data_IF_669268706035
#
_entry.id   IF_669268706035
#
_cell.length_a   1.000
_cell.length_b   1.000
_cell.length_c   1.000
_cell.angle_alpha   90.00
_cell.angle_beta   90.00
_cell.angle_gamma   90.00
#
_symmetry.space_group_name_H-M   'P 1'
#
loop_
_entity.id
_entity.type
_entity.pdbx_description
1 polymer ?
#
# COMPACT_ATOMS: atom_id res chain seq x y z
N UNK A 1 4.44 4.88 -16.14
CA UNK A 1 3.62 6.55 -16.23
C UNK A 1 4.36 7.40 -17.01
N UNK A 2 3.76 7.70 -18.04
CA UNK A 2 4.45 9.37 -18.52
C UNK A 2 3.39 10.45 -18.58
N UNK A 3 4.27 11.62 -18.33
CA UNK A 3 3.62 12.86 -18.35
C UNK A 3 3.34 13.54 -19.81
N UNK A 4 2.06 14.07 -19.97
CA UNK A 4 1.37 14.36 -21.49
C UNK A 4 1.51 15.51 -21.70
N UNK A 5 0.88 16.68 -20.55
CA UNK A 5 0.80 17.94 -20.48
C UNK A 5 0.23 17.80 -18.95
N UNK A 6 0.88 19.52 -18.74
CA UNK A 6 0.77 20.04 -17.28
C UNK A 6 0.09 21.34 -17.44
N UNK A 7 -0.87 21.96 -16.44
CA UNK A 7 -1.43 23.05 -16.90
C UNK A 7 -0.71 23.89 -15.43
N UNK A 8 -0.68 25.08 -15.39
CA UNK A 8 -0.49 25.35 -14.49
C UNK A 8 -1.13 27.14 -13.90
N UNK A 9 -1.87 27.37 -12.96
CA UNK A 9 -2.33 28.90 -12.93
C UNK A 9 -1.81 28.97 -11.25
N UNK A 10 -1.15 30.25 -11.40
CA UNK A 10 -1.47 31.39 -10.45
C UNK A 10 -0.57 30.02 -9.14
N UNK A 11 0.73 29.62 -9.19
CA UNK A 11 1.35 28.71 -8.35
C UNK A 11 2.84 29.22 -7.76
N UNK A 12 2.79 29.69 -6.65
CA UNK A 12 4.27 30.18 -6.39
C UNK A 12 4.66 31.07 -7.00
N UNK A 13 6.02 31.61 -7.49
CA UNK A 13 6.53 32.47 -8.64
C UNK A 13 5.97 32.54 -9.95
N UNK A 14 5.01 31.49 -10.41
CA UNK A 14 4.07 31.61 -11.71
C UNK A 14 2.40 32.14 -11.57
N UNK A 15 2.93 33.55 -11.64
CA UNK A 15 1.50 33.80 -11.80
C UNK A 15 1.16 34.04 -13.40
N UNK A 16 0.06 33.77 -13.19
CA UNK A 16 -1.20 33.17 -15.07
C UNK A 16 -1.18 32.27 -15.14
N UNK A 17 -1.56 31.55 -16.39
CA UNK A 17 -1.60 30.25 -16.99
C UNK A 17 -0.08 30.01 -18.02
N UNK A 18 -0.21 29.02 -17.37
CA UNK A 18 0.74 27.97 -18.10
C UNK A 18 0.63 27.12 -18.80
N UNK A 19 0.83 26.63 -19.95
CA UNK A 19 0.39 24.64 -20.62
C UNK A 19 1.98 24.42 -21.12
N UNK A 20 2.27 22.69 -20.63
CA UNK A 20 3.22 22.57 -20.65
C UNK A 20 3.13 21.02 -21.51
N UNK A 21 3.38 20.87 -22.89
CA UNK A 21 3.02 19.81 -23.59
C UNK A 21 4.48 19.07 -23.87
N UNK A 22 4.60 17.94 -22.71
CA UNK A 22 5.61 16.74 -22.76
C UNK A 22 5.21 16.02 -23.96
N UNK A 23 4.36 16.34 -25.08
CA UNK A 23 4.13 15.27 -26.33
C UNK A 23 5.02 16.11 -27.23
N UNK A 24 5.19 17.22 -27.30
CA UNK A 24 6.00 17.83 -28.45
C UNK A 24 7.18 17.15 -28.96
N UNK A 25 7.41 17.45 -29.88
CA UNK A 25 8.20 16.45 -31.28
C UNK A 25 9.73 16.62 -30.37
N UNK A 26 10.24 18.05 -30.04
CA UNK A 26 11.34 18.11 -29.22
C UNK A 26 11.66 17.30 -28.11
N UNK A 27 10.33 17.07 -27.37
CA UNK A 27 11.17 16.56 -26.64
C UNK A 27 11.01 14.93 -25.92
N UNK A 28 10.08 14.52 -27.38
CA UNK A 28 10.10 13.00 -27.28
C UNK A 28 10.98 12.82 -28.20
N UNK A 29 11.95 13.30 -29.07
CA UNK A 29 12.93 12.86 -29.68
C UNK A 29 14.24 12.89 -29.01
N UNK A 30 14.59 13.76 -28.20
CA UNK A 30 15.49 14.18 -27.40
C UNK A 30 15.84 13.04 -26.10
N UNK A 31 14.45 12.88 -26.01
CA UNK A 31 14.35 11.91 -24.48
C UNK A 31 14.77 12.83 -23.16
N UNK A 32 15.72 13.50 -23.04
CA UNK A 32 16.31 14.47 -22.05
C UNK A 32 15.76 15.91 -22.40
N UNK A 33 15.23 17.02 -21.33
CA UNK A 33 15.57 18.36 -21.73
C UNK A 33 15.64 19.00 -20.21
N UNK A 34 16.32 20.54 -20.50
CA UNK A 34 16.45 21.40 -19.42
C UNK A 34 15.47 22.42 -19.08
N UNK A 35 15.02 22.26 -17.57
CA UNK A 35 14.60 23.62 -17.59
C UNK A 35 15.51 24.52 -17.26
N UNK A 36 15.76 25.16 -17.43
CA UNK A 36 16.76 26.73 -17.28
C UNK A 36 15.92 27.91 -16.91
N UNK A 37 16.72 28.90 -16.14
CA UNK A 37 16.43 29.83 -15.74
C UNK A 37 17.19 30.44 -14.42
N UNK A 38 16.91 31.59 -14.39
CA UNK A 38 17.65 32.24 -12.69
C UNK A 38 16.71 31.82 -11.51
N UNK A 39 17.48 32.17 -10.84
CA UNK A 39 16.82 31.54 -9.27
C UNK A 39 15.19 32.08 -8.59
N UNK A 40 14.30 32.02 -8.01
CA UNK A 40 12.88 32.33 -8.31
C UNK A 40 11.81 32.53 -9.43
N UNK A 41 12.95 31.76 -10.66
CA UNK A 41 11.94 32.12 -11.82
C UNK A 41 10.57 30.79 -12.08
N UNK A 42 10.71 29.74 -11.04
CA UNK A 42 9.46 29.09 -10.72
C UNK A 42 10.15 27.47 -11.32
N UNK A 43 11.19 27.47 -11.58
CA UNK A 43 11.84 26.30 -12.42
C UNK A 43 11.36 24.97 -11.04
N UNK A 44 11.40 25.01 -9.94
CA UNK A 44 10.86 24.17 -8.80
C UNK A 44 9.39 23.99 -8.82
N UNK A 45 8.74 25.24 -9.21
CA UNK A 45 7.27 25.21 -8.67
C UNK A 45 6.29 24.19 -9.92
N UNK A 46 7.30 23.96 -11.24
CA UNK A 46 6.37 23.37 -12.25
C UNK A 46 6.30 21.84 -11.54
N UNK A 47 7.60 21.45 -10.82
CA UNK A 47 7.31 20.04 -10.00
C UNK A 47 6.62 20.14 -8.94
N UNK A 48 6.31 21.20 -8.40
CA UNK A 48 5.59 21.21 -7.41
C UNK A 48 4.32 21.51 -7.58
N UNK A 49 4.14 21.71 -8.96
CA UNK A 49 2.41 21.77 -9.63
C UNK A 49 2.16 20.10 -9.89
N UNK A 50 3.17 19.47 -10.60
CA UNK A 50 2.75 17.69 -10.79
C UNK A 50 2.40 17.38 -9.29
N UNK A 51 2.93 17.98 -8.51
CA UNK A 51 2.41 16.82 -6.88
C UNK A 51 1.69 17.28 -6.77
N UNK A 52 1.12 18.41 -6.84
CA UNK A 52 -0.14 19.03 -5.96
C UNK A 52 -1.22 18.50 -6.71
N UNK A 53 -1.16 18.34 -8.70
CA UNK A 53 -2.22 17.97 -9.50
C UNK A 53 -2.55 16.72 -9.04
N UNK A 54 -1.20 15.51 -8.72
CA UNK A 54 -1.76 14.25 -8.16
C UNK A 54 -1.91 13.75 -6.97
N UNK A 55 -1.09 14.25 -6.35
CA UNK A 55 -0.93 14.12 -4.42
C UNK A 55 -2.45 15.30 -3.54
N UNK A 56 -2.56 16.21 -4.22
CA UNK A 56 -2.66 17.74 -3.24
C UNK A 56 -1.25 17.94 -2.65
N UNK A 57 -0.03 17.99 -2.20
CA UNK A 57 0.63 18.34 -1.35
C UNK A 57 2.11 18.60 -2.02
N UNK A 58 3.02 19.44 -1.69
CA UNK A 58 4.24 19.64 -2.17
C UNK A 58 4.98 18.88 -1.11
N UNK A 59 6.40 18.52 -1.80
CA UNK A 59 7.57 18.99 -0.56
C UNK A 59 7.74 19.70 0.31
N UNK A 60 7.49 21.12 -0.09
CA UNK A 60 7.48 22.47 0.47
C UNK A 60 6.48 22.27 2.03
N UNK A 61 5.21 22.43 1.22
CA UNK A 61 4.24 21.82 2.18
C UNK A 61 4.45 21.11 3.37
N UNK A 62 5.48 19.77 3.12
CA UNK A 62 5.63 18.83 4.74
C UNK A 62 6.71 19.71 5.59
N UNK A 63 7.81 20.80 5.06
CA UNK A 63 8.81 21.38 5.94
C UNK A 63 7.85 21.83 6.67
N UNK A 64 7.26 22.68 6.49
CA UNK A 64 6.15 23.96 7.24
C UNK A 64 5.56 23.76 8.19
N UNK A 65 5.00 22.46 8.01
CA UNK A 65 3.43 22.23 8.57
C UNK A 65 3.68 22.07 10.34
N UNK A 66 5.13 22.09 11.02
CA UNK A 66 5.03 22.14 12.43
C UNK A 66 4.41 23.06 13.21
N UNK A 67 3.39 24.06 12.42
CA UNK A 67 3.29 25.76 13.26
C UNK A 67 1.86 25.46 12.44
N UNK A 68 1.07 25.36 11.37
CA UNK A 68 -0.10 25.83 10.45
C UNK A 68 -1.12 25.08 10.74
N UNK A 69 -2.15 26.10 10.66
CA UNK A 69 -3.64 25.27 10.91
C UNK A 69 -4.12 24.57 9.37
N UNK A 70 -4.94 23.42 9.26
CA UNK A 70 -4.85 22.71 7.91
C UNK A 70 -5.70 23.52 7.02
N UNK A 71 -5.94 24.51 7.05
CA UNK A 71 -6.77 25.73 6.21
C UNK A 71 -5.77 26.33 5.57
N UNK A 72 -4.15 26.41 6.33
CA UNK A 72 -3.61 27.70 5.63
C UNK A 72 -2.66 26.73 4.48
N UNK A 73 -2.53 25.64 3.79
CA UNK A 73 -1.70 24.85 3.23
C UNK A 73 -2.37 25.10 1.43
N UNK A 74 -3.73 25.54 1.54
CA UNK A 74 -3.85 26.05 0.08
C UNK A 74 -3.32 27.23 -0.13
N UNK A 75 -3.20 28.18 0.82
CA UNK A 75 -2.73 29.44 0.77
C UNK A 75 -1.07 29.48 0.17
N UNK A 76 -0.66 28.51 1.26
CA UNK A 76 0.97 28.71 0.76
C UNK A 76 1.75 28.44 -0.70
N UNK A 77 0.89 28.06 -1.67
CA UNK A 77 0.88 27.69 -2.72
C UNK A 77 0.44 28.81 -3.93
N UNK A 78 -0.90 29.40 -3.49
CA UNK A 78 -1.17 30.78 -4.01
C UNK A 78 -0.17 32.01 -4.47
N UNK A 79 -0.17 32.70 -5.63
CA UNK A 79 0.39 33.75 -5.86
C UNK A 79 0.16 34.71 -5.46
N UNK A 80 0.59 35.34 -5.40
CA UNK A 80 0.80 36.82 -4.19
C UNK A 80 -0.71 37.09 -5.19
N UNK A 81 -1.29 38.08 -4.31
CA UNK A 81 -2.31 38.62 -4.90
C UNK A 81 -3.35 37.94 -5.46
N UNK A 82 -3.42 36.66 -6.32
CA UNK A 82 -4.69 36.20 -6.88
C UNK A 82 -5.56 35.41 -6.13
N UNK A 83 -6.92 35.17 -6.68
CA UNK A 83 -8.02 34.13 -5.86
C UNK A 83 -7.85 33.07 -5.57
N UNK A 84 -7.65 32.64 -6.86
CA UNK A 84 -7.77 31.14 -7.28
C UNK A 84 -6.23 30.72 -7.33
N UNK A 85 -5.93 29.27 -7.25
CA UNK A 85 -4.77 28.59 -8.09
C UNK A 85 -5.35 27.40 -8.80
N UNK A 86 -4.38 26.74 -9.60
CA UNK A 86 -4.69 24.88 -10.36
C UNK A 86 -3.57 24.66 -10.62
N UNK A 87 -3.25 23.16 -10.25
CA UNK A 87 -2.15 22.52 -11.25
C UNK A 87 -3.43 21.09 -12.17
N UNK A 88 -3.35 20.72 -12.82
CA UNK A 88 -3.62 19.78 -13.62
C UNK A 88 -2.43 19.26 -14.22
N UNK A 89 -2.53 17.90 -14.64
CA UNK A 89 -1.63 16.84 -15.12
C UNK A 89 -2.53 16.04 -15.83
N UNK A 90 -2.63 15.88 -17.30
CA UNK A 90 -2.35 14.81 -18.04
C UNK A 90 -1.50 13.74 -18.35
N UNK A 91 -1.49 12.80 -18.06
CA UNK A 91 -0.71 11.44 -18.05
C UNK A 91 -1.43 10.02 -18.53
N UNK A 92 -0.24 9.25 -18.99
CA UNK A 92 -0.54 7.89 -19.04
C UNK A 92 -0.14 6.89 -18.56
N UNK A 93 -1.11 6.23 -18.14
CA UNK A 93 -0.61 4.74 -16.82
C UNK A 93 -1.13 3.44 -17.04
N UNK A 94 -0.34 2.43 -17.04
CA UNK A 94 -1.10 0.77 -17.48
C UNK A 94 -1.90 1.22 -18.94
N UNK A 95 -1.17 1.91 -19.77
CA UNK A 95 -2.14 2.05 -21.35
C UNK A 95 -3.59 2.52 -21.38
N UNK A 96 -3.52 3.75 -20.64
CA UNK A 96 -4.62 4.22 -19.81
C UNK A 96 -4.64 5.49 -19.89
N UNK A 97 -5.35 6.87 -20.10
CA UNK A 97 -5.08 8.18 -20.43
C UNK A 97 -5.70 8.73 -19.06
N UNK A 98 -5.64 9.63 -18.53
CA UNK A 98 -5.67 9.90 -16.97
C UNK A 98 -5.55 11.65 -17.09
N UNK A 99 -6.73 12.42 -16.51
CA UNK A 99 -6.01 13.78 -16.06
C UNK A 99 -6.63 13.64 -14.86
N UNK A 100 -5.74 14.26 -14.23
CA UNK A 100 -5.80 14.91 -12.54
C UNK A 100 -5.78 16.20 -12.48
N UNK A 101 -6.76 16.43 -11.58
CA UNK A 101 -6.58 18.05 -11.17
C UNK A 101 -6.81 18.31 -9.83
N UNK A 102 -5.98 19.36 -9.39
CA UNK A 102 -6.41 20.00 -8.22
C UNK A 102 -6.36 21.59 -8.02
N UNK A 103 -7.30 22.45 -7.17
CA UNK A 103 -7.80 23.91 -7.11
C UNK A 103 -7.90 24.22 -5.89
N UNK A 104 -7.65 24.95 -5.95
CA UNK A 104 -7.86 26.20 -4.28
C UNK A 104 -8.33 27.66 -5.02
N UNK A 105 -9.90 28.16 -4.26
CA UNK A 105 -9.95 29.43 -4.20
C UNK A 105 -10.33 30.17 -3.11
N UNK A 106 -10.00 31.36 -2.78
CA UNK A 106 -10.28 31.90 -1.86
C UNK A 106 -11.81 32.88 -1.90
N UNK A 107 -11.98 32.59 -0.24
CA UNK A 107 -13.26 32.77 -0.40
C UNK A 107 -13.48 34.87 -0.18
N UNK A 108 -15.10 35.15 -0.12
CA UNK A 108 -14.29 37.22 -0.03
C UNK A 108 -13.65 37.37 1.00
N UNK A 109 -13.78 36.65 2.39
CA UNK A 109 -12.94 36.35 3.42
C UNK A 109 -11.20 36.69 3.43
N UNK A 110 -11.13 36.03 2.13
CA UNK A 110 -9.56 36.29 1.97
C UNK A 110 -9.08 34.63 1.93
N UNK A 111 -9.75 33.55 3.24
CA UNK A 111 -9.78 32.44 3.77
C UNK A 111 -9.88 31.43 2.47
N UNK A 112 -8.87 30.59 2.27
CA UNK A 112 -8.97 29.21 1.64
C UNK A 112 -10.18 28.68 1.64
N UNK A 113 -10.84 28.41 0.74
CA UNK A 113 -11.63 27.35 0.38
C UNK A 113 -11.13 25.56 0.37
N UNK A 114 -11.87 24.79 0.37
CA UNK A 114 -11.32 23.18 0.41
C UNK A 114 -10.86 23.05 -0.73
N UNK A 115 -9.78 22.44 -0.89
CA UNK A 115 -9.28 21.91 -2.39
C UNK A 115 -10.37 21.27 -3.16
N UNK A 116 -10.83 21.57 -4.55
CA UNK A 116 -11.53 20.77 -5.25
C UNK A 116 -10.33 19.96 -6.05
N UNK A 117 -10.86 18.64 -5.88
CA UNK A 117 -9.80 17.81 -6.70
C UNK A 117 -10.71 16.88 -7.86
N UNK A 118 -10.45 16.68 -9.09
CA UNK A 118 -10.80 15.68 -9.91
C UNK A 118 -9.70 14.24 -10.52
N UNK A 119 -10.37 13.45 -10.90
CA UNK A 119 -9.86 12.39 -11.93
C UNK A 119 -10.27 11.65 -12.34
N UNK A 120 -10.11 11.89 -14.45
CA UNK A 120 -10.54 11.74 -15.57
C UNK A 120 -9.92 11.21 -15.89
N UNK A 121 -10.65 9.70 -16.36
CA UNK A 121 -10.26 8.91 -17.34
C UNK A 121 -10.54 9.11 -19.04
N UNK A 122 -9.75 9.70 -19.41
CA UNK A 122 -9.86 10.29 -20.65
C UNK A 122 -9.67 9.21 -22.41
N UNK A 123 -10.32 9.21 -23.08
CA UNK A 123 -10.12 8.25 -24.12
C UNK A 123 -9.04 8.23 -24.95
N UNK A 124 -8.06 9.26 -25.20
CA UNK A 124 -6.81 9.65 -25.18
C UNK A 124 -6.16 10.39 -24.78
N UNK A 125 -4.56 10.70 -24.74
CA UNK A 125 -3.83 11.60 -24.36
C UNK A 125 -3.77 13.14 -24.80
N UNK A 126 -4.99 13.63 -25.81
CA UNK A 126 -5.46 15.12 -26.00
C UNK A 126 -6.77 15.05 -26.21
N UNK A 127 -7.56 14.52 -25.61
CA UNK A 127 -8.83 14.79 -24.82
C UNK A 127 -9.28 15.15 -23.72
N UNK A 128 -10.21 16.55 -24.00
CA UNK A 128 -10.13 17.68 -23.07
C UNK A 128 -11.35 17.02 -22.27
N UNK A 129 -12.32 15.80 -22.44
CA UNK A 129 -13.15 14.98 -21.78
C UNK A 129 -13.03 14.18 -21.51
N UNK A 130 -13.70 13.54 -20.60
CA UNK A 130 -13.88 12.10 -20.56
C UNK A 130 -14.34 11.47 -19.32
N UNK A 131 -14.18 10.10 -18.77
CA UNK A 131 -15.43 10.00 -17.52
C UNK A 131 -14.38 10.28 -16.61
N UNK A 132 -15.33 10.74 -15.45
CA UNK A 132 -14.79 11.42 -14.19
C UNK A 132 -15.11 10.10 -13.57
N UNK A 133 -14.10 9.80 -12.90
CA UNK A 133 -13.39 8.50 -11.72
C UNK A 133 -13.53 9.06 -10.29
N UNK A 134 -13.40 10.14 -10.08
CA UNK A 134 -13.09 11.11 -8.32
C UNK A 134 -13.26 12.17 -8.66
N UNK A 135 -14.15 12.95 -7.52
CA UNK A 135 -14.37 14.38 -7.83
C UNK A 135 -14.42 14.63 -5.79
N UNK A 136 -14.69 13.84 -5.30
CA UNK A 136 -14.45 13.69 -3.95
C UNK A 136 -12.78 13.71 -3.72
N UNK A 137 -12.26 14.35 -2.30
CA UNK A 137 -11.07 14.17 -2.29
C UNK A 137 -11.04 13.02 -0.85
N UNK A 138 -11.13 12.07 -0.52
CA UNK A 138 -11.30 10.47 -0.40
C UNK A 138 -11.16 9.32 -0.90
N UNK A 139 -11.97 9.73 -2.15
CA UNK A 139 -11.73 9.26 -3.48
C UNK A 139 -10.83 9.29 -4.31
N UNK A 140 -10.38 10.25 -4.50
CA UNK A 140 -9.55 10.43 -5.66
C UNK A 140 -8.25 10.06 -4.50
N UNK A 141 -7.41 10.55 -3.56
CA UNK A 141 -6.51 10.23 -2.69
C UNK A 141 -6.17 8.66 -2.97
N UNK A 142 -7.46 8.06 -2.67
CA UNK A 142 -7.30 6.43 -2.66
C UNK A 142 -7.21 6.02 -4.24
N UNK A 143 -7.78 6.65 -5.46
CA UNK A 143 -7.84 6.34 -6.68
C UNK A 143 -6.52 7.10 -7.32
N UNK A 144 -6.21 7.92 -7.22
CA UNK A 144 -4.45 8.53 -7.58
C UNK A 144 -3.77 7.80 -7.44
N UNK A 145 -2.90 7.14 -6.27
CA UNK A 145 -2.21 6.20 -6.41
C UNK A 145 -2.05 4.65 -6.72
N UNK A 146 -3.50 4.72 -6.96
CA UNK A 146 -4.05 2.70 -7.36
C UNK A 146 -3.45 3.27 -8.93
N UNK A 147 -3.82 4.03 -9.35
CA UNK A 147 -3.73 4.32 -10.85
C UNK A 147 -2.18 4.64 -11.18
N UNK A 148 -1.86 5.27 -10.42
CA UNK A 148 -0.01 5.17 -10.71
C UNK A 148 0.61 4.26 -10.43
N UNK A 149 -0.03 3.62 -9.55
CA UNK A 149 0.86 2.52 -9.19
C UNK A 149 2.43 2.58 -8.45
N UNK A 150 1.93 3.91 -7.67
CA UNK A 150 2.54 4.36 -6.29
C UNK A 150 1.97 5.94 -5.38
N UNK A 151 2.52 5.66 -4.38
CA UNK A 151 1.86 6.67 -3.69
C UNK A 151 2.68 7.92 -3.58
N UNK A 152 2.52 9.19 -2.69
CA UNK A 152 3.45 10.28 -2.81
C UNK A 152 4.78 9.85 -2.37
N UNK A 153 5.03 9.36 -1.02
CA UNK A 153 6.49 8.90 -0.62
C UNK A 153 7.63 8.63 -1.72
N UNK A 154 7.27 7.63 -2.86
CA UNK A 154 7.13 6.51 -3.78
C UNK A 154 7.48 7.43 -4.69
N UNK A 155 6.90 8.57 -5.14
CA UNK A 155 7.05 9.20 -6.62
C UNK A 155 7.63 10.52 -6.30
N UNK A 156 7.72 11.48 -4.87
CA UNK A 156 8.59 12.19 -4.78
C UNK A 156 10.25 11.51 -4.79
N UNK A 157 10.31 10.36 -3.83
CA UNK A 157 11.54 9.90 -3.71
C UNK A 157 12.49 8.88 -5.14
N UNK A 158 11.01 8.75 -6.12
CA UNK A 158 11.61 7.98 -7.45
C UNK A 158 11.69 8.55 -8.53
N UNK A 159 10.63 9.40 -8.42
CA UNK A 159 9.99 9.76 -10.32
C UNK A 159 10.64 11.40 -9.91
N UNK A 160 10.27 12.06 -8.77
CA UNK A 160 10.75 13.12 -8.69
C UNK A 160 11.63 13.77 -7.82
N UNK A 161 12.72 13.43 -8.27
CA UNK A 161 14.13 13.72 -6.98
C UNK A 161 14.25 15.26 -6.92
N UNK A 162 13.32 15.97 -5.78
CA UNK A 162 13.40 17.16 -5.25
C UNK A 162 14.66 17.35 -4.62
N UNK A 163 15.51 18.85 -4.56
CA UNK A 163 16.34 19.02 -4.56
C UNK A 163 17.06 18.73 -2.54
N UNK A 164 17.73 17.61 -2.61
CA UNK A 164 18.70 16.85 -1.64
C UNK A 164 17.87 15.51 -1.62
N UNK A 165 16.86 15.18 -1.96
CA UNK A 165 16.28 13.67 -1.70
C UNK A 165 16.92 12.79 -2.56
N UNK A 166 17.47 13.30 -3.44
CA UNK A 166 18.79 12.35 -4.03
C UNK A 166 19.61 12.19 -3.19
N UNK A 167 20.38 12.73 -1.90
CA UNK A 167 21.40 12.55 -1.30
C UNK A 167 21.21 11.59 -0.26
N UNK A 168 19.88 12.35 -0.08
CA UNK A 168 19.26 11.21 1.22
C UNK A 168 19.16 9.66 0.46
N UNK A 169 18.38 9.33 -0.76
CA UNK A 169 18.65 8.14 -1.26
C UNK A 169 19.79 7.46 -1.02
N UNK A 170 21.23 8.08 -1.30
CA UNK A 170 22.32 7.45 -1.54
C UNK A 170 22.76 7.38 -0.30
N UNK A 171 22.44 8.01 0.95
CA UNK A 171 22.58 7.72 1.95
C UNK A 171 21.85 7.26 3.12
N UNK A 172 20.99 6.31 2.41
CA UNK A 172 19.62 5.35 3.10
C UNK A 172 20.04 3.69 3.07
N UNK A 173 19.62 3.29 4.47
CA UNK A 173 20.61 1.98 4.08
C UNK A 173 19.76 0.87 3.08
N UNK A 174 20.79 -0.21 3.37
CA UNK A 174 20.48 -0.50 2.15
C UNK A 174 19.12 -1.60 1.95
N UNK A 175 18.41 -1.50 3.11
CA UNK A 175 17.27 -1.80 3.09
C UNK A 175 16.32 -1.06 2.34
N UNK A 176 16.49 -0.12 3.08
CA UNK A 176 15.83 1.25 2.16
C UNK A 176 15.82 1.49 0.98
N UNK A 177 16.59 1.86 0.59
CA UNK A 177 17.09 1.47 -0.85
C UNK A 177 16.56 0.44 -1.54
N UNK A 178 16.43 -0.75 -1.12
CA UNK A 178 16.17 -1.53 -2.08
C UNK A 178 14.49 -1.77 -1.60
N UNK A 179 13.72 -1.08 -0.86
CA UNK A 179 12.24 -1.33 -0.60
C UNK A 179 12.11 -0.03 -2.04
N UNK A 180 12.41 0.82 -2.21
CA UNK A 180 12.47 1.71 -3.14
C UNK A 180 12.68 1.30 -4.20
N UNK A 181 13.49 0.70 -4.73
CA UNK A 181 13.70 0.05 -6.18
C UNK A 181 12.93 -0.86 -6.51
N UNK A 182 12.51 -2.05 -5.33
CA UNK A 182 11.53 -3.04 -5.24
C UNK A 182 10.21 -2.57 -6.05
N UNK A 183 9.77 -1.31 -5.35
CA UNK A 183 8.45 -0.36 -5.74
C UNK A 183 8.63 0.79 -6.81
N UNK A 184 9.61 0.64 -7.55
CA UNK A 184 9.92 1.31 -9.40
C UNK A 184 9.91 0.68 -9.80
N UNK A 185 10.93 -0.67 -9.79
CA UNK A 185 10.37 -2.04 -10.70
C UNK A 185 9.37 -2.92 -10.73
N UNK A 186 8.78 -2.36 -9.97
CA UNK A 186 6.99 -3.23 -9.79
C UNK A 186 8.02 -4.74 -9.20
N UNK A 187 9.17 -5.37 -8.70
CA UNK A 187 9.40 -6.46 -7.92
C UNK A 187 9.04 -7.11 -6.95
N UNK A 188 8.07 -5.92 -6.19
CA UNK A 188 7.60 -6.45 -4.79
C UNK A 188 6.71 -8.00 -4.89
N UNK A 189 6.29 -8.53 -5.88
CA UNK A 189 5.76 -9.40 -5.81
C UNK A 189 7.37 -10.92 -5.92
N UNK A 190 8.08 -10.25 -6.18
CA UNK A 190 9.14 -11.45 -6.10
C UNK A 190 9.33 -11.83 -4.68
N UNK A 191 9.40 -10.41 -3.77
CA UNK A 191 9.93 -10.81 -2.44
C UNK A 191 8.59 -11.29 -1.48
N UNK A 192 7.55 -11.04 -1.86
CA UNK A 192 6.18 -11.50 -1.56
C UNK A 192 6.20 -12.97 -1.70
N UNK A 193 6.47 -13.60 -2.90
CA UNK A 193 6.12 -14.99 -3.58
C UNK A 193 8.17 -15.49 -2.63
N UNK A 194 9.17 -15.04 -2.26
CA UNK A 194 10.22 -15.18 -1.56
C UNK A 194 9.58 -15.67 -0.21
N UNK A 195 8.89 -14.95 0.94
CA UNK A 195 8.42 -14.89 2.13
C UNK A 195 7.21 -15.67 2.16
N UNK A 196 6.74 -16.48 1.07
CA UNK A 196 6.05 -17.42 1.42
C UNK A 196 6.02 -18.78 1.01
N UNK A 197 7.15 -19.04 0.21
CA UNK A 197 7.92 -19.84 0.18
C UNK A 197 8.94 -20.19 1.29
N UNK A 198 9.39 -19.19 1.55
CA UNK A 198 10.12 -19.25 3.13
C UNK A 198 9.50 -19.84 4.10
N UNK A 199 8.14 -19.43 4.57
CA UNK A 199 7.57 -19.48 5.37
C UNK A 199 7.00 -21.12 5.59
N UNK A 200 6.41 -21.23 4.38
CA UNK A 200 5.85 -22.79 3.68
C UNK A 200 6.93 -23.75 4.01
N UNK A 201 8.02 -23.55 3.27
CA UNK A 201 9.01 -24.30 3.82
C UNK A 201 9.95 -24.60 5.19
N UNK A 202 9.75 -23.19 6.18
CA UNK A 202 9.57 -23.84 7.33
C UNK A 202 8.84 -24.35 8.09
N UNK A 203 7.45 -23.94 7.65
CA UNK A 203 6.57 -24.94 8.73
C UNK A 203 6.21 -26.71 7.91
N UNK A 204 6.48 -26.91 6.95
CA UNK A 204 6.92 -28.47 6.42
C UNK A 204 7.89 -28.80 7.29
N UNK A 205 8.94 -28.24 7.76
CA UNK A 205 10.47 -28.45 7.93
C UNK A 205 9.72 -28.81 9.89
N UNK A 206 9.24 -28.01 10.29
CA UNK A 206 8.65 -28.13 11.25
C UNK A 206 7.91 -28.92 11.88
N UNK A 207 6.75 -29.57 10.78
CA UNK A 207 6.55 -31.04 10.45
C UNK A 207 7.04 -31.89 10.58
N UNK A 208 8.25 -32.34 9.61
CA UNK A 208 9.28 -33.23 9.61
C UNK A 208 10.08 -33.35 11.16
N UNK A 209 10.52 -32.11 11.83
CA UNK A 209 10.74 -32.41 12.69
C UNK A 209 10.38 -32.74 13.94
N UNK A 210 8.69 -32.60 14.47
CA UNK A 210 8.39 -32.99 15.28
C UNK A 210 7.80 -34.58 15.05
N UNK A 211 7.54 -35.05 13.55
CA UNK A 211 7.47 -36.71 12.99
C UNK A 211 8.57 -37.00 13.31
N UNK A 212 10.13 -36.57 13.41
CA UNK A 212 11.27 -36.94 13.98
C UNK A 212 10.90 -37.74 15.07
N UNK A 213 11.22 -36.33 16.03
CA UNK A 213 10.79 -36.77 17.33
C UNK A 213 9.71 -37.90 17.77
N UNK A 214 8.74 -37.81 17.28
CA UNK A 214 7.45 -39.22 17.73
C UNK A 214 8.40 -40.23 17.03
N UNK A 215 8.74 -40.23 16.11
CA UNK A 215 9.76 -41.88 15.72
C UNK A 215 10.48 -42.18 16.47
N UNK A 216 11.91 -40.98 17.12
CA UNK A 216 12.33 -41.20 18.06
C UNK A 216 12.27 -41.26 19.55
N UNK A 217 10.99 -41.57 19.83
CA UNK A 217 10.40 -41.62 21.21
C UNK A 217 9.50 -43.30 21.01
N UNK A 218 9.51 -43.55 20.05
CA UNK A 218 8.63 -44.73 19.71
C UNK A 218 9.48 -46.11 19.94
N UNK A 219 9.28 -47.08 20.44
CA UNK A 219 10.21 -48.26 20.77
C UNK A 219 9.12 -49.02 19.95
N UNK A 220 9.91 -49.10 18.64
CA UNK A 220 9.11 -50.44 18.38
C UNK A 220 9.18 -51.67 19.02
N UNK A 221 7.81 -52.05 19.75
CA UNK A 221 7.41 -53.42 20.42
C UNK A 221 7.75 -54.49 19.70
N UNK A 222 8.70 -55.58 19.46
CA UNK A 222 8.64 -56.75 18.75
C UNK A 222 7.82 -57.48 18.88
N UNK A 223 7.06 -57.96 17.90
CA UNK A 223 5.91 -58.62 17.64
C UNK A 223 4.95 -59.41 18.42
N UNK A 224 6.13 -60.25 19.28
CA UNK A 224 5.68 -60.92 19.86
C UNK A 224 4.99 -60.18 21.15
N UNK A 225 5.78 -59.20 21.81
CA UNK A 225 5.21 -58.40 22.87
C UNK A 225 4.29 -57.73 22.52
N UNK A 226 4.18 -57.29 20.92
CA UNK A 226 2.87 -56.37 20.68
C UNK A 226 1.35 -57.57 20.91
N UNK A 227 1.36 -58.90 20.21
CA UNK A 227 0.77 -59.85 20.91
C UNK A 227 0.64 -60.39 21.97
N UNK A 228 1.26 -60.15 23.03
CA UNK A 228 1.16 -60.54 24.44
C UNK A 228 0.37 -59.27 25.01
N UNK A 229 0.85 -58.27 24.47
CA UNK A 229 0.26 -56.92 25.10
C UNK A 229 -1.76 -56.82 24.63
N UNK A 230 -1.46 -56.82 22.94
CA UNK A 230 -2.53 -57.01 22.52
C UNK A 230 -3.83 -58.53 23.62
N UNK A 231 -3.61 -59.38 23.94
CA UNK A 231 -4.10 -60.47 24.55
C UNK A 231 -3.85 -60.29 26.04
N UNK A 232 -2.99 -59.59 26.62
CA UNK A 232 -3.86 -59.25 27.82
C UNK A 232 -4.52 -57.77 28.04
N UNK A 233 -4.83 -56.90 26.88
CA UNK A 233 -5.71 -55.70 26.90
C UNK A 233 -6.92 -56.55 26.31
N UNK A 234 -7.43 -57.77 25.91
CA UNK A 234 -8.56 -57.97 25.45
C UNK A 234 -9.12 -59.38 27.08
N UNK A 235 -7.52 -59.78 27.80
CA UNK A 235 -8.37 -60.28 28.99
C UNK A 235 -9.06 -59.24 29.81
N UNK A 236 -8.02 -58.38 29.96
CA UNK A 236 -8.86 -57.06 31.23
C UNK A 236 -10.00 -56.79 30.78
N UNK A 237 -10.08 -56.40 29.62
CA UNK A 237 -11.20 -55.85 28.60
C UNK A 237 -12.48 -56.32 29.43
N UNK A 238 -12.40 -58.05 29.31
CA UNK A 238 -13.83 -58.88 29.75
C UNK A 238 -13.49 -59.33 31.05
N UNK A 239 -12.58 -59.15 31.83
CA UNK A 239 -12.74 -58.93 32.77
C UNK A 239 -13.32 -57.83 33.84
N UNK A 240 -13.02 -56.21 33.16
CA UNK A 240 -13.91 -55.43 33.47
C UNK A 240 -15.22 -55.25 33.26
N UNK A 241 -15.62 -56.27 31.88
CA UNK A 241 -17.09 -56.36 31.50
C UNK A 241 -17.52 -57.18 32.67
N UNK A 242 -17.06 -57.77 33.03
CA UNK A 242 -17.65 -59.03 34.58
C UNK A 242 -17.85 -58.07 35.35
N UNK A 243 -16.83 -57.19 35.82
CA UNK A 243 -16.97 -56.38 36.78
C UNK A 243 -17.64 -55.68 37.10
N UNK A 244 -18.08 -54.99 35.80
CA UNK A 244 -18.96 -53.96 35.73
C UNK A 244 -20.50 -54.90 36.03
N UNK A 245 -20.39 -56.13 35.33
CA UNK A 245 -22.17 -56.92 35.49
C UNK A 245 -22.35 -56.74 36.34
N UNK A 246 -21.59 -57.77 37.29
CA UNK A 246 -21.42 -57.92 38.83
C UNK A 246 -21.68 -56.57 39.70
N UNK A 247 -20.90 -55.67 39.55
CA UNK A 247 -21.51 -54.32 40.41
C UNK A 247 -23.11 -54.28 40.01
N UNK A 248 -23.33 -53.92 38.76
CA UNK A 248 -25.02 -53.77 38.44
C UNK A 248 -26.00 -54.70 39.17
N UNK A 249 -25.67 -55.88 38.92
CA UNK A 249 -26.56 -57.00 39.65
C UNK A 249 -26.47 -56.85 41.05
N UNK A 250 -25.48 -56.31 41.95
CA UNK A 250 -25.39 -56.05 43.50
C UNK A 250 -25.95 -54.74 43.67
N UNK A 251 -26.11 -53.55 42.82
CA UNK A 251 -26.75 -52.33 42.77
C UNK A 251 -28.30 -52.53 42.49
N UNK A 252 -28.99 -53.25 41.92
CA UNK A 252 -30.47 -53.71 41.46
C UNK A 252 -30.11 -54.46 42.91
N UNK A 253 -29.48 -55.42 43.50
CA UNK A 253 -30.45 -56.20 44.91
C UNK A 253 -30.49 -55.33 45.84
N UNK A 254 -29.37 -54.05 46.02
CA UNK A 254 -29.16 -53.52 47.02
C UNK A 254 -30.68 -52.45 47.13
N UNK A 255 -30.88 -52.00 45.35
CA UNK A 255 -32.30 -51.11 45.27
C UNK A 255 -33.89 -52.17 45.71
N UNK A 256 -33.59 -53.34 45.66
CA UNK A 256 -34.79 -54.62 46.03
C UNK A 256 -34.76 -54.30 47.40
N UNK A 257 -33.27 -54.38 48.07
CA UNK A 257 -33.43 -54.89 49.91
C UNK A 257 -33.72 -53.52 50.56
N UNK A 258 -33.62 -52.39 49.89
CA UNK A 258 -33.87 -50.98 50.51
C UNK A 258 -35.45 -50.44 50.24
N UNK A 259 -36.50 -51.33 49.50
CA UNK A 259 -37.39 -50.97 49.27
C UNK A 259 -38.45 -51.68 50.21
N UNK A 260 -37.60 -52.91 50.69
CA UNK A 260 -38.43 -54.17 51.53
C UNK A 260 -38.09 -53.73 52.88
N UNK A 261 -37.79 -52.43 53.19
CA UNK A 261 -37.43 -51.80 54.89
C UNK A 261 -38.50 -50.58 54.80
#
# INVERSE_FOLDING_TARGET
MRLLKLRIENINSLAGRYEIDFTNRDYVESGIFAIVGPTGSGKTTILDAVTLALFGKTPRMETRTSTSKKTDRGCMVLTEGRKQCSASVVFESMGKFWRSRWSVRLKRTGEPRDAQVELVRLPDGSAETGEIVAEQKLAWNAKVPEVLGMDYETFTRSALLAQGAFTELLRAQVDDRAAILEKITGTKLYSTIGQWVFERCRDENNKVKRLLVHLEGAEMLAEDARKALETALETTADEAKHVRFRRSELEADLRLSLIHI
#
